data_IF_339889944250
#
_entry.id   IF_339889944250
#
_cell.length_a   1.000
_cell.length_b   1.000
_cell.length_c   1.000
_cell.angle_alpha   90.00
_cell.angle_beta   90.00
_cell.angle_gamma   90.00
#
_symmetry.space_group_name_H-M   'P 1'
#
loop_
_entity.id
_entity.type
_entity.pdbx_description
1 polymer ?
#
# COMPACT_ATOMS: atom_id res chain seq x y z
N UNK A 1 5.68 -35.18 35.21
CA UNK A 1 6.33 -34.30 34.58
C UNK A 1 5.54 -32.98 34.14
N UNK A 2 5.53 -32.24 34.78
CA UNK A 2 4.52 -30.73 35.44
C UNK A 2 3.90 -30.61 33.90
N UNK A 3 3.28 -29.73 33.70
CA UNK A 3 2.68 -28.88 32.84
C UNK A 3 2.92 -27.65 33.56
N UNK A 4 3.53 -26.37 32.89
CA UNK A 4 3.62 -25.32 33.30
C UNK A 4 2.49 -24.24 32.38
N UNK A 5 1.72 -23.99 32.71
CA UNK A 5 0.26 -22.68 32.02
C UNK A 5 1.35 -21.53 32.65
N UNK A 6 2.02 -20.57 31.82
CA UNK A 6 2.23 -19.37 32.24
C UNK A 6 0.85 -18.51 31.98
N UNK A 7 0.27 -18.39 33.31
CA UNK A 7 -0.70 -17.47 33.39
C UNK A 7 -0.46 -16.15 33.48
N UNK A 8 -1.15 -15.41 32.72
CA UNK A 8 -1.62 -14.06 32.74
C UNK A 8 -1.49 -13.53 33.61
N UNK A 9 -0.78 -12.55 34.20
CA UNK A 9 -0.87 -11.81 35.38
C UNK A 9 -2.08 -10.62 34.77
N UNK A 10 -3.17 -10.92 34.88
CA UNK A 10 -4.25 -9.67 34.75
C UNK A 10 -4.93 -9.35 36.03
N UNK A 11 -4.68 -8.86 36.44
CA UNK A 11 -6.27 -8.24 37.57
C UNK A 11 -5.60 -6.78 37.85
N UNK A 12 -6.23 -5.65 38.82
CA UNK A 12 -7.93 -5.21 37.95
C UNK A 12 -8.11 -4.31 37.65
N UNK A 13 -8.77 -4.56 35.94
CA UNK A 13 -8.62 -3.14 35.73
C UNK A 13 -7.50 -2.79 34.17
N UNK A 14 -8.17 -3.78 32.92
CA UNK A 14 -7.62 -3.96 31.99
C UNK A 14 -7.60 -2.28 30.91
N UNK A 15 -6.49 -1.92 31.09
CA UNK A 15 -6.40 -0.46 30.34
C UNK A 15 -5.53 -1.21 28.73
N UNK A 16 -6.60 -1.31 28.08
CA UNK A 16 -6.25 -0.94 26.66
C UNK A 16 -4.75 -0.04 26.14
N UNK A 17 -3.78 -0.72 25.16
CA UNK A 17 -3.14 0.10 24.87
C UNK A 17 -3.24 0.84 23.81
N UNK A 18 -3.41 1.86 24.12
CA UNK A 18 -3.81 3.03 22.63
C UNK A 18 -2.69 3.17 21.68
N UNK A 19 -2.80 3.33 20.81
CA UNK A 19 -2.02 3.55 19.37
C UNK A 19 -2.55 4.50 18.91
N UNK A 20 -1.98 5.91 18.60
CA UNK A 20 -2.67 7.24 17.97
C UNK A 20 -1.61 6.56 16.29
N UNK A 21 -2.70 6.28 15.49
CA UNK A 21 -2.16 6.63 13.73
C UNK A 21 -2.73 7.68 13.44
N UNK A 22 -1.01 8.40 12.76
CA UNK A 22 -1.17 9.71 12.26
C UNK A 22 -1.05 9.58 10.41
N UNK A 23 -2.14 10.04 9.63
CA UNK A 23 -2.49 10.58 8.92
C UNK A 23 -2.14 11.22 8.08
N UNK A 24 -0.97 11.80 7.61
CA UNK A 24 -0.42 13.39 7.03
C UNK A 24 -2.09 13.65 5.97
N UNK A 25 -2.26 13.06 5.36
CA UNK A 25 -3.11 13.43 3.99
C UNK A 25 -4.46 13.41 4.53
N UNK A 26 -5.75 14.38 4.03
CA UNK A 26 -6.81 14.71 4.13
C UNK A 26 -7.95 13.18 4.45
N UNK A 27 -8.26 13.22 5.46
CA UNK A 27 -9.27 11.37 6.22
C UNK A 27 -10.72 11.53 5.10
N UNK A 28 -10.57 13.06 4.59
CA UNK A 28 -12.08 12.59 4.21
C UNK A 28 -11.71 12.34 2.59
N UNK A 29 -10.62 11.79 1.94
CA UNK A 29 -10.97 11.81 0.72
C UNK A 29 -9.91 10.22 0.37
N UNK A 30 -10.04 9.66 -0.61
CA UNK A 30 -9.81 8.68 -0.92
C UNK A 30 -8.03 8.52 -1.17
N UNK A 31 -7.06 7.88 -0.82
CA UNK A 31 -5.73 7.30 -1.13
C UNK A 31 -4.87 6.41 -0.54
N UNK A 32 -4.10 5.63 -1.29
CA UNK A 32 -3.61 4.42 -0.74
C UNK A 32 -2.91 4.82 0.97
N UNK A 33 -2.16 6.05 1.41
CA UNK A 33 -1.88 5.98 2.75
C UNK A 33 -2.91 6.12 3.18
N UNK A 34 -3.95 6.74 3.29
CA UNK A 34 -4.85 7.04 3.79
C UNK A 34 -5.80 5.59 4.03
N UNK A 35 -6.34 4.53 3.23
CA UNK A 35 -6.10 2.89 3.51
C UNK A 35 -5.67 2.56 4.07
N UNK A 36 -4.34 2.14 3.92
CA UNK A 36 -3.54 1.28 4.99
C UNK A 36 -3.91 2.03 6.33
N UNK A 37 -3.39 3.48 6.64
CA UNK A 37 -3.87 3.35 8.11
C UNK A 37 -5.45 3.33 8.65
N UNK A 38 -6.40 3.94 7.69
CA UNK A 38 -7.85 2.82 8.40
C UNK A 38 -7.79 2.12 8.70
N UNK A 39 -7.17 0.99 7.64
CA UNK A 39 -7.64 -0.67 7.71
C UNK A 39 -6.99 -1.33 8.76
N UNK A 40 -5.80 -0.63 9.08
CA UNK A 40 -4.73 -1.18 9.59
C UNK A 40 -5.34 -0.63 11.03
N UNK A 41 -5.55 0.47 11.68
CA UNK A 41 -6.32 0.70 12.75
C UNK A 41 -8.09 -0.18 13.47
N UNK A 42 -8.25 -0.17 11.93
CA UNK A 42 -9.38 -1.29 12.50
C UNK A 42 -9.35 -2.36 12.70
N UNK A 43 -8.30 -2.86 12.05
CA UNK A 43 -7.69 -4.32 12.71
C UNK A 43 -7.28 -4.61 13.88
N UNK A 44 -6.51 -3.45 13.78
CA UNK A 44 -5.52 -3.36 15.53
C UNK A 44 -6.54 -3.36 16.77
N UNK A 45 -7.68 -2.55 16.86
CA UNK A 45 -8.62 -2.39 17.79
C UNK A 45 -9.45 -3.54 17.80
N UNK A 46 -9.59 -3.93 19.19
CA UNK A 46 -9.81 -4.61 19.55
C UNK A 46 -10.06 -4.94 21.32
N UNK A 47 -10.12 -5.95 21.76
CA UNK A 47 -10.06 -6.00 23.62
C UNK A 47 -8.83 -5.34 24.26
N UNK A 48 -7.56 -5.40 23.63
CA UNK A 48 -6.36 -5.44 24.13
C UNK A 48 -6.03 -4.06 23.45
N UNK A 49 -6.17 -3.85 22.92
CA UNK A 49 -6.23 -2.28 21.93
C UNK A 49 -6.83 -1.12 21.79
N UNK A 50 -6.82 -0.05 21.66
CA UNK A 50 -7.43 0.81 21.10
C UNK A 50 -6.54 1.80 19.95
N UNK A 51 -7.53 2.20 18.89
CA UNK A 51 -6.81 3.28 17.86
C UNK A 51 -7.62 4.16 17.69
N UNK A 52 -7.01 5.42 17.17
CA UNK A 52 -7.14 6.44 16.92
C UNK A 52 -6.41 7.10 15.42
N UNK A 53 -7.29 7.51 14.96
CA UNK A 53 -6.23 8.00 13.18
C UNK A 53 -6.55 9.09 13.48
N UNK A 54 -5.42 10.25 13.84
CA UNK A 54 -5.17 11.54 13.58
C UNK A 54 -4.65 12.16 12.31
N UNK A 55 -5.55 12.84 12.08
CA UNK A 55 -5.38 13.79 10.43
C UNK A 55 -5.98 14.97 10.40
N UNK A 56 -5.61 15.50 8.98
CA UNK A 56 -6.01 16.46 8.83
C UNK A 56 -7.75 16.41 8.26
N UNK A 57 -8.56 16.79 8.37
CA UNK A 57 -9.84 17.01 7.57
C UNK A 57 -10.79 15.48 8.11
N UNK A 58 -12.27 15.56 7.90
CA UNK A 58 -13.11 14.70 9.01
C UNK A 58 -13.65 13.31 7.70
N UNK A 59 -13.26 12.28 7.94
CA UNK A 59 -13.61 10.85 6.70
C UNK A 59 -15.87 11.04 6.94
N UNK A 60 -15.86 10.66 6.04
CA UNK A 60 -17.33 10.74 6.19
C UNK A 60 -17.73 9.24 7.41
N UNK A 61 -18.66 8.37 7.23
CA UNK A 61 -18.84 7.53 7.99
C UNK A 61 -17.62 6.82 7.79
N UNK A 62 -17.28 6.02 9.50
CA UNK A 62 -15.99 5.75 9.49
C UNK A 62 -16.71 4.90 11.02
N UNK A 63 -15.43 3.41 10.75
CA UNK A 63 -15.85 2.55 11.86
C UNK A 63 -14.37 2.73 12.81
N UNK A 64 -13.52 3.61 12.61
CA UNK A 64 -12.27 3.91 13.81
C UNK A 64 -12.69 5.32 14.36
N UNK A 65 -12.28 5.61 15.27
CA UNK A 65 -12.53 6.91 16.21
C UNK A 65 -11.29 7.91 15.10
N UNK A 66 -11.59 8.96 15.12
CA UNK A 66 -10.93 9.60 14.41
C UNK A 66 -10.81 10.98 14.90
N UNK A 67 -9.76 12.18 14.99
CA UNK A 67 -9.17 13.52 15.57
C UNK A 67 -9.05 14.29 14.53
N UNK A 68 -9.72 15.30 13.85
CA UNK A 68 -9.25 16.33 12.98
C UNK A 68 -8.09 17.69 13.30
N UNK A 69 -7.09 17.16 12.84
CA UNK A 69 -6.00 18.21 13.61
C UNK A 69 -5.93 19.85 11.96
N UNK A 70 -6.94 19.88 11.12
CA UNK A 70 -7.29 21.46 11.11
C UNK A 70 -7.43 21.26 9.41
N UNK A 71 -7.83 22.21 8.50
CA UNK A 71 -7.79 22.60 7.28
C UNK A 71 -6.86 21.93 6.25
N UNK A 72 -7.58 21.34 4.94
CA UNK A 72 -6.35 21.30 4.44
C UNK A 72 -6.21 22.25 3.10
N UNK A 73 -4.82 22.46 2.35
CA UNK A 73 -4.35 23.48 1.17
C UNK A 73 -4.23 21.82 0.43
N UNK A 74 -4.69 22.26 -1.03
CA UNK A 74 -4.00 21.09 -2.23
C UNK A 74 -2.90 21.86 -2.75
N UNK A 75 -1.86 20.51 -2.56
CA UNK A 75 -0.72 20.80 -2.69
C UNK A 75 -0.27 19.97 -3.99
N UNK A 76 -0.30 20.34 -5.16
CA UNK A 76 0.24 19.71 -6.64
C UNK A 76 1.72 19.40 -6.33
N UNK A 77 2.11 18.48 -6.31
CA UNK A 77 3.93 17.89 -6.64
C UNK A 77 4.02 16.18 -7.45
N UNK A 78 4.67 16.25 -9.00
CA UNK A 78 4.69 15.26 -9.19
C UNK A 78 3.68 14.64 -9.96
N UNK A 79 2.81 15.34 -10.27
CA UNK A 79 1.43 15.13 -11.18
C UNK A 79 0.54 14.71 -9.95
N UNK A 80 0.79 14.67 -8.78
CA UNK A 80 0.25 13.89 -7.64
C UNK A 80 -0.96 15.29 -6.82
N UNK A 81 -1.93 15.17 -6.65
CA UNK A 81 -2.76 16.30 -5.76
C UNK A 81 -3.04 15.71 -4.20
N UNK A 82 -2.26 16.09 -3.28
CA UNK A 82 -2.12 15.63 -2.04
C UNK A 82 -2.72 17.17 -1.11
N UNK A 83 -4.12 16.49 -0.25
CA UNK A 83 -4.10 17.96 0.91
C UNK A 83 -3.82 17.57 2.26
N UNK A 84 -2.89 18.59 2.53
CA UNK A 84 -2.48 18.58 3.45
C UNK A 84 -2.58 19.45 4.70
N UNK A 85 -2.97 19.90 6.38
CA UNK A 85 -2.78 20.98 6.74
C UNK A 85 -2.05 21.30 7.03
N UNK A 86 -1.51 22.81 6.92
CA UNK A 86 -0.28 23.49 6.83
C UNK A 86 -0.50 25.07 7.48
N UNK A 87 -1.52 24.91 8.84
CA UNK A 87 -1.80 25.61 9.61
C UNK A 87 -1.10 25.70 10.89
N UNK A 88 -0.36 27.05 11.21
CA UNK A 88 -0.09 27.34 12.83
C UNK A 88 -0.31 26.26 13.81
N UNK A 89 -1.57 26.02 14.10
CA UNK A 89 -2.58 25.31 14.90
C UNK A 89 -2.14 24.38 15.17
N UNK A 90 -2.20 23.47 14.08
CA UNK A 90 -1.53 22.12 13.61
C UNK A 90 -0.93 21.42 14.76
N UNK A 91 0.54 21.83 15.26
CA UNK A 91 1.78 20.91 15.65
C UNK A 91 0.50 21.25 17.47
N UNK A 92 -0.15 22.11 17.98
CA UNK A 92 -0.73 22.23 19.41
C UNK A 92 -1.91 20.98 19.61
N UNK A 93 -2.86 20.76 18.29
CA UNK A 93 -3.52 19.66 17.98
C UNK A 93 -3.08 18.41 17.79
N UNK A 94 -2.21 18.23 16.87
CA UNK A 94 -1.42 17.02 17.10
C UNK A 94 -0.78 16.48 19.06
N UNK A 95 -0.09 17.50 19.24
CA UNK A 95 -0.10 17.42 20.57
C UNK A 95 -0.94 16.94 22.15
N UNK A 96 -2.24 17.45 21.38
CA UNK A 96 -3.48 17.57 22.43
C UNK A 96 -4.15 15.85 21.63
N UNK A 97 -4.39 16.22 20.61
CA UNK A 97 -4.79 14.62 20.00
C UNK A 97 -4.09 13.46 20.80
N UNK A 98 -2.80 13.13 20.55
CA UNK A 98 -2.00 11.82 20.54
C UNK A 98 -1.67 11.70 22.78
N UNK A 99 -2.22 13.09 23.30
CA UNK A 99 -2.13 12.77 25.19
C UNK A 99 -3.01 11.31 25.23
N UNK A 100 -1.91 10.66 26.34
CA UNK A 100 -2.29 9.79 26.64
C UNK A 100 -2.40 8.29 25.90
N UNK A 101 -1.74 8.83 24.51
CA UNK A 101 -1.38 7.28 23.66
C UNK A 101 0.14 7.04 24.58
N UNK A 102 0.33 5.64 24.39
CA UNK A 102 1.29 4.63 24.90
C UNK A 102 2.10 4.37 23.55
N UNK A 103 1.50 4.95 22.34
CA UNK A 103 2.68 4.99 21.14
C UNK A 103 2.02 5.79 20.29
N UNK A 104 2.70 6.27 19.27
CA UNK A 104 2.57 7.01 17.84
C UNK A 104 2.99 6.10 16.48
N UNK A 105 2.19 5.67 16.19
CA UNK A 105 2.40 5.37 14.20
C UNK A 105 2.24 6.47 13.58
N UNK A 106 3.31 6.84 12.82
CA UNK A 106 3.31 7.93 11.86
C UNK A 106 3.32 7.84 10.45
N UNK A 107 2.89 7.44 9.67
CA UNK A 107 3.10 7.07 8.31
C UNK A 107 3.29 8.69 7.26
N UNK A 108 4.08 7.93 6.46
CA UNK A 108 5.19 9.18 5.61
C UNK A 108 5.39 10.39 6.47
N UNK A 109 6.43 10.14 7.26
CA UNK A 109 7.38 11.13 8.52
C UNK A 109 7.69 12.07 7.66
N UNK A 110 8.08 12.30 6.70
CA UNK A 110 8.35 14.00 5.72
C UNK A 110 7.50 14.53 5.19
N UNK A 111 6.34 14.59 5.67
CA UNK A 111 4.96 14.69 5.29
C UNK A 111 5.11 16.24 6.08
N UNK A 112 5.54 17.14 5.70
CA UNK A 112 5.44 18.80 6.74
C UNK A 112 4.05 18.56 7.78
N UNK A 113 4.67 19.21 8.63
CA UNK A 113 3.45 20.06 10.16
C UNK A 113 2.68 18.74 10.77
N UNK A 114 1.84 17.80 10.29
CA UNK A 114 1.03 16.35 10.60
C UNK A 114 2.37 15.51 10.62
N UNK A 115 2.61 15.20 10.17
CA UNK A 115 3.83 14.05 10.62
C UNK A 115 4.55 14.28 11.37
N UNK A 116 5.65 15.34 10.94
CA UNK A 116 6.82 16.04 11.61
C UNK A 116 6.43 16.41 12.88
N UNK A 117 5.11 17.07 13.14
CA UNK A 117 4.71 17.41 14.72
C UNK A 117 4.56 16.24 15.65
N UNK A 118 4.16 14.88 15.18
CA UNK A 118 4.24 13.79 15.83
C UNK A 118 5.23 13.14 16.28
N UNK A 119 6.46 13.35 15.67
CA UNK A 119 7.71 12.82 16.33
C UNK A 119 8.52 13.49 16.97
N UNK A 120 8.21 14.35 17.73
CA UNK A 120 8.81 15.33 18.74
C UNK A 120 8.07 15.36 20.29
N UNK A 121 7.18 14.54 20.25
CA UNK A 121 6.44 14.43 21.57
C UNK A 121 6.92 13.58 22.68
N UNK A 122 8.03 12.68 22.63
CA UNK A 122 8.68 11.98 24.08
C UNK A 122 7.69 10.69 24.37
N UNK A 123 6.90 10.32 23.06
CA UNK A 123 6.32 9.38 22.86
C UNK A 123 7.08 7.93 22.49
N UNK A 124 7.34 6.61 22.31
CA UNK A 124 7.65 5.53 21.65
C UNK A 124 6.99 6.02 20.10
N UNK A 125 7.60 5.94 19.17
CA UNK A 125 7.37 6.26 17.80
C UNK A 125 7.55 4.77 16.57
N UNK A 126 6.28 4.41 15.99
CA UNK A 126 6.80 3.74 14.55
C UNK A 126 6.71 4.77 13.73
N UNK A 127 8.06 4.71 12.28
CA UNK A 127 7.86 5.81 11.58
C UNK A 127 7.75 4.80 10.10
N UNK A 128 6.86 4.68 9.43
CA UNK A 128 6.32 4.10 7.46
C UNK A 128 6.73 5.05 6.88
N UNK A 129 7.26 4.34 6.15
CA UNK A 129 7.64 5.04 4.85
C UNK A 129 7.11 4.27 3.81
N UNK A 130 5.75 4.86 2.93
CA UNK A 130 4.80 3.95 1.89
C UNK A 130 5.56 4.99 0.27
N UNK A 131 6.00 5.43 0.49
CA UNK A 131 6.32 5.95 -0.73
C UNK A 131 8.31 5.91 -1.35
N UNK A 132 8.15 5.53 -2.62
CA UNK A 132 9.63 5.71 -2.88
C UNK A 132 9.81 7.14 -3.32
N UNK A 133 10.68 7.64 -2.71
CA UNK A 133 11.17 9.25 -3.16
C UNK A 133 11.59 9.30 -4.09
N UNK A 134 11.62 10.70 -4.75
CA UNK A 134 11.85 10.78 -6.63
C UNK A 134 13.14 11.19 -6.53
N UNK A 135 14.01 11.09 -7.36
CA UNK A 135 15.63 11.64 -7.40
C UNK A 135 15.91 12.93 -7.25
N UNK A 136 14.80 13.49 -6.90
CA UNK A 136 14.78 14.88 -6.67
C UNK A 136 14.77 15.02 -4.86
N UNK A 137 13.67 14.59 -4.73
CA UNK A 137 13.39 14.32 -3.03
C UNK A 137 14.65 13.38 -2.56
N UNK A 138 14.84 12.45 -2.91
CA UNK A 138 15.90 11.51 -2.36
C UNK A 138 17.66 12.70 -2.29
N UNK A 139 18.19 13.48 -3.22
CA UNK A 139 18.79 14.76 -2.90
C UNK A 139 18.36 15.66 -2.02
N UNK A 140 17.22 16.05 -2.12
CA UNK A 140 16.75 16.54 -0.46
C UNK A 140 16.78 16.60 0.33
N UNK A 141 16.62 15.08 0.43
CA UNK A 141 16.80 14.11 1.90
C UNK A 141 18.13 13.45 2.25
N UNK A 142 19.37 13.75 1.42
CA UNK A 142 20.65 13.51 1.45
C UNK A 142 21.36 14.97 1.70
N UNK A 143 20.51 15.99 1.12
CA UNK A 143 21.13 17.23 2.10
C UNK A 143 20.73 17.73 3.48
N UNK A 144 19.38 17.21 3.69
CA UNK A 144 18.61 17.69 5.05
C UNK A 144 18.94 16.72 6.22
N UNK A 145 19.34 15.46 5.66
CA UNK A 145 20.43 14.23 6.10
C UNK A 145 20.15 14.60 7.43
N UNK A 146 21.65 15.69 8.09
CA UNK A 146 22.50 15.79 8.95
C UNK A 146 21.09 16.44 9.88
N UNK A 147 20.22 17.19 9.80
CA UNK A 147 19.15 18.05 10.07
C UNK A 147 18.15 17.27 10.77
N UNK A 148 18.00 16.19 9.86
CA UNK A 148 17.07 15.20 10.17
C UNK A 148 16.98 14.02 11.05
N UNK A 149 18.37 14.29 11.60
CA UNK A 149 19.14 12.67 12.42
C UNK A 149 18.40 12.51 13.55
N UNK A 150 18.14 14.23 14.17
CA UNK A 150 17.66 14.25 15.33
C UNK A 150 15.78 13.64 15.02
N UNK A 151 15.50 13.85 14.24
CA UNK A 151 14.36 13.78 13.76
C UNK A 151 13.83 12.28 14.46
N UNK A 152 14.73 11.11 13.48
CA UNK A 152 14.61 9.89 13.46
C UNK A 152 15.35 8.67 15.13
N UNK A 153 15.78 10.03 15.38
CA UNK A 153 16.40 9.20 16.99
C UNK A 153 15.35 8.23 17.60
N UNK A 154 15.83 7.45 18.07
CA UNK A 154 14.89 6.55 19.25
C UNK A 154 13.64 6.01 18.48
N UNK A 155 13.39 6.15 17.08
CA UNK A 155 12.19 5.77 16.49
C UNK A 155 12.61 4.23 15.89
N UNK A 156 11.25 3.51 15.92
CA UNK A 156 11.83 2.20 15.22
C UNK A 156 10.58 2.51 13.63
N UNK A 157 11.72 1.85 12.75
CA UNK A 157 11.41 2.41 11.77
C UNK A 157 10.95 1.26 10.80
N UNK A 158 9.66 1.62 10.07
CA UNK A 158 9.45 0.26 8.49
C UNK A 158 9.59 1.07 7.29
N UNK A 159 9.19 -0.23 6.02
CA UNK A 159 9.05 0.88 4.91
C UNK A 159 8.27 -0.27 4.35
N UNK A 160 7.19 0.12 3.29
CA UNK A 160 6.29 -0.94 2.90
C UNK A 160 6.53 -1.62 1.87
N UNK A 161 7.91 -1.60 1.21
CA UNK A 161 9.06 -2.29 0.46
C UNK A 161 10.76 -1.94 0.10
N UNK A 162 10.98 -2.56 -0.34
CA UNK A 162 12.65 -2.70 -0.26
C UNK A 162 12.77 -1.21 -1.21
N UNK A 163 11.44 -1.00 -2.13
CA UNK A 163 11.65 0.06 -3.29
C UNK A 163 11.50 1.35 -2.19
N UNK A 164 10.65 1.41 -0.71
CA UNK A 164 10.41 2.69 -0.37
C UNK A 164 11.50 2.82 0.80
N UNK A 165 12.04 1.78 0.80
CA UNK A 165 13.22 1.51 1.71
C UNK A 165 14.64 2.04 1.54
N UNK A 166 14.69 2.05 -0.22
CA UNK A 166 15.88 2.87 -0.68
C UNK A 166 16.34 4.23 -0.48
N UNK A 167 15.55 5.19 -0.30
CA UNK A 167 15.75 6.16 0.15
C UNK A 167 16.55 6.51 1.64
N UNK A 168 16.29 5.35 2.41
CA UNK A 168 16.60 5.39 4.27
C UNK A 168 17.95 5.29 4.15
N UNK A 169 18.76 5.65 4.87
CA UNK A 169 19.93 5.58 5.00
C UNK A 169 20.28 4.95 6.17
N UNK A 170 21.09 4.10 6.07
CA UNK A 170 21.76 2.70 7.41
C UNK A 170 22.18 3.26 8.78
N UNK A 171 22.56 4.28 8.76
CA UNK A 171 22.71 5.46 9.80
C UNK A 171 21.43 5.94 10.58
N UNK A 172 20.81 5.28 10.45
CA UNK A 172 18.88 5.89 10.57
C UNK A 172 18.33 4.74 11.56
N UNK A 173 19.37 3.71 11.74
CA UNK A 173 18.65 2.47 12.36
C UNK A 173 19.14 1.42 11.52
N UNK A 174 18.31 -0.10 11.84
CA UNK A 174 17.58 -0.86 11.04
C UNK A 174 16.20 -0.83 10.61
N UNK A 175 15.71 -0.77 9.06
CA UNK A 175 14.43 -0.39 8.92
C UNK A 175 13.70 -1.59 8.28
N UNK A 176 12.75 -2.36 9.19
CA UNK A 176 11.85 -3.11 8.80
C UNK A 176 11.09 -3.27 7.95
N UNK A 177 11.03 -4.58 6.76
CA UNK A 177 9.91 -4.20 5.90
C UNK A 177 8.72 -4.43 6.44
N UNK A 178 7.64 -4.24 6.46
CA UNK A 178 6.34 -4.41 6.52
C UNK A 178 5.45 -3.75 5.09
N UNK A 179 4.72 -5.15 4.57
CA UNK A 179 4.63 -4.44 3.54
C UNK A 179 2.88 -4.14 3.45
N UNK A 180 2.54 -3.67 2.83
CA UNK A 180 1.24 -3.31 2.28
C UNK A 180 0.22 -4.05 2.71
N UNK A 181 -1.53 -4.05 3.47
CA UNK A 181 -1.86 -5.47 3.44
C UNK A 181 -2.71 -5.49 2.43
N UNK A 182 -2.97 -6.85 2.34
CA UNK A 182 -4.57 -6.87 1.35
C UNK A 182 -5.62 -7.92 2.09
N UNK A 183 -6.44 -7.75 1.89
CA UNK A 183 -7.75 -8.75 2.39
C UNK A 183 -7.61 -10.13 0.92
N UNK A 184 -6.60 -11.07 1.74
CA UNK A 184 -6.62 -12.06 0.44
C UNK A 184 -7.53 -12.72 0.13
N UNK A 185 -8.04 -13.36 0.98
CA UNK A 185 -9.66 -14.01 0.98
C UNK A 185 -10.73 -13.63 -0.07
N UNK A 186 -10.81 -12.00 0.41
CA UNK A 186 -11.93 -11.63 -0.26
C UNK A 186 -11.77 -11.50 -1.89
N UNK A 187 -10.43 -12.12 -2.54
CA UNK A 187 -10.03 -12.16 -3.95
C UNK A 187 -10.24 -13.25 -4.10
N UNK A 188 -11.05 -14.56 -3.93
CA UNK A 188 -11.08 -15.62 -3.45
C UNK A 188 -12.58 -15.83 -3.92
N UNK A 189 -13.08 -14.91 -5.19
CA UNK A 189 -14.61 -15.33 -6.07
C UNK A 189 -14.87 -16.70 -7.10
N UNK A 190 -15.92 -17.09 -6.07
CA UNK A 190 -16.26 -18.09 -7.00
C UNK A 190 -16.90 -17.62 -8.14
N UNK A 191 -16.37 -17.64 -9.34
CA UNK A 191 -17.05 -16.91 -10.76
C UNK A 191 -15.90 -17.77 -11.25
N UNK A 192 -16.50 -18.03 -12.57
CA UNK A 192 -15.80 -18.30 -14.30
C UNK A 192 -15.33 -17.22 -14.70
N UNK A 193 -13.26 -17.90 -14.72
CA UNK A 193 -12.80 -17.09 -15.18
C UNK A 193 -12.52 -16.87 -16.63
N UNK A 194 -12.46 -16.29 -17.71
CA UNK A 194 -12.85 -15.84 -18.93
C UNK A 194 -11.25 -16.59 -19.29
N UNK A 195 -10.89 -17.58 -20.19
CA UNK A 195 -9.59 -17.77 -20.17
C UNK A 195 -8.83 -16.57 -21.14
N UNK A 196 -9.40 -16.09 -22.63
CA UNK A 196 -9.03 -14.83 -23.30
C UNK A 196 -9.37 -14.04 -22.70
N UNK A 197 -9.83 -13.43 -21.28
CA UNK A 197 -9.79 -11.91 -20.69
C UNK A 197 -8.57 -11.46 -19.94
N UNK A 198 -8.38 -10.29 -20.36
CA UNK A 198 -7.62 -9.95 -19.86
C UNK A 198 -7.51 -8.47 -18.78
N UNK A 199 -7.62 -8.00 -17.92
CA UNK A 199 -7.90 -7.18 -17.21
C UNK A 199 -6.20 -5.94 -16.77
N UNK A 200 -6.61 -5.29 -16.86
CA UNK A 200 -6.00 -3.81 -16.15
C UNK A 200 -6.80 -2.82 -15.25
N UNK A 201 -5.69 -2.38 -13.96
CA UNK A 201 -6.64 -1.68 -13.08
C UNK A 201 -5.44 -0.37 -13.11
N UNK A 202 -6.16 0.64 -13.57
CA UNK A 202 -5.13 1.89 -12.81
C UNK A 202 -6.55 2.92 -13.09
N UNK A 203 -5.90 4.11 -13.14
CA UNK A 203 -6.28 5.68 -13.18
C UNK A 203 -6.01 5.82 -14.06
N UNK A 204 -6.52 6.95 -15.25
CA UNK A 204 -6.09 7.13 -16.53
C UNK A 204 -4.74 8.45 -16.39
N UNK A 205 -3.80 7.70 -16.15
CA UNK A 205 -2.31 8.40 -15.74
C UNK A 205 -1.41 8.05 -16.72
N UNK A 206 -0.79 8.67 -17.15
CA UNK A 206 0.63 8.31 -18.03
C UNK A 206 1.67 7.03 -17.42
N UNK A 207 1.62 7.15 -15.77
CA UNK A 207 2.44 6.30 -15.13
C UNK A 207 2.26 4.67 -15.11
N UNK A 208 0.55 4.71 -15.16
CA UNK A 208 -0.08 3.54 -14.98
C UNK A 208 0.01 2.77 -16.62
N UNK A 209 0.75 3.56 -17.83
CA UNK A 209 0.75 2.76 -19.28
C UNK A 209 0.06 2.40 -19.60
N UNK A 210 -1.78 2.62 -19.70
CA UNK A 210 -2.21 2.07 -20.53
C UNK A 210 -2.34 2.33 -21.94
N UNK A 211 -1.41 3.60 -21.86
CA UNK A 211 -1.09 4.13 -23.78
C UNK A 211 -0.16 2.38 -24.22
N UNK A 212 0.79 2.14 -23.71
CA UNK A 212 1.89 0.72 -23.95
C UNK A 212 0.71 -0.64 -23.95
N UNK A 213 0.01 -0.64 -22.97
CA UNK A 213 -1.25 -1.83 -22.96
C UNK A 213 -1.83 -1.94 -24.26
N UNK A 214 -2.73 -0.57 -24.83
CA UNK A 214 -3.42 -0.35 -26.08
C UNK A 214 -2.07 -0.50 -27.02
N UNK A 215 -1.48 -0.19 -27.22
CA UNK A 215 -0.43 -0.50 -28.28
C UNK A 215 -0.22 -1.63 -28.10
N UNK A 216 -0.04 -2.66 -27.56
CA UNK A 216 0.26 -3.91 -27.10
C UNK A 216 -0.82 -4.83 -27.48
N UNK A 217 -2.09 -3.97 -27.51
CA UNK A 217 -3.66 -4.59 -27.56
C UNK A 217 -3.81 -4.87 -29.27
N UNK A 218 -3.12 -3.98 -30.33
CA UNK A 218 -3.51 -4.18 -31.53
C UNK A 218 -2.91 -5.75 -31.74
N UNK A 219 -1.56 -6.21 -31.56
CA UNK A 219 -0.81 -7.27 -31.33
C UNK A 219 -1.12 -8.61 -31.42
N UNK A 220 -1.54 -7.82 -29.98
CA UNK A 220 -2.51 -9.34 -28.80
C UNK A 220 -3.79 -10.07 -29.78
N UNK A 221 -4.33 -8.75 -30.37
CA UNK A 221 -6.11 -9.55 -31.17
C UNK A 221 -5.72 -9.92 -32.42
N UNK A 222 -4.42 -9.53 -33.40
CA UNK A 222 -4.26 -10.05 -34.05
C UNK A 222 -3.41 -11.80 -34.24
N UNK A 223 -3.28 -11.83 -33.29
CA UNK A 223 -2.86 -13.24 -33.04
C UNK A 223 -4.03 -14.22 -32.29
N UNK A 224 -5.16 -13.37 -31.25
CA UNK A 224 -5.52 -13.88 -30.71
C UNK A 224 -7.39 -13.16 -30.59
N UNK A 225 -8.33 -13.59 -31.74
CA UNK A 225 -9.29 -12.45 -32.32
C UNK A 225 -10.09 -12.40 -31.27
N UNK A 226 -10.64 -13.07 -30.37
CA UNK A 226 -11.35 -12.78 -29.44
C UNK A 226 -11.17 -12.88 -27.93
N UNK A 227 -9.83 -12.19 -28.14
CA UNK A 227 -9.17 -12.01 -26.67
C UNK A 227 -9.96 -10.67 -25.94
N UNK A 228 -9.84 -10.19 -24.92
CA UNK A 228 -11.46 -9.09 -24.23
C UNK A 228 -10.38 -8.51 -23.13
N UNK A 229 -10.43 -7.13 -23.27
CA UNK A 229 -9.55 -6.05 -22.13
C UNK A 229 -10.51 -5.61 -21.61
N UNK A 230 -10.37 -5.81 -20.32
CA UNK A 230 -11.40 -5.01 -19.33
C UNK A 230 -10.34 -4.36 -18.38
N UNK A 231 -10.66 -2.57 -19.08
CA UNK A 231 -9.89 -1.19 -17.98
C UNK A 231 -10.70 -1.12 -17.26
N UNK A 232 -10.24 -1.17 -15.78
CA UNK A 232 -10.62 -0.47 -14.70
C UNK A 232 -9.79 0.53 -14.01
N UNK A 233 -10.66 1.83 -13.92
CA UNK A 233 -10.00 3.07 -13.29
C UNK A 233 -9.46 4.18 -14.37
N UNK A 234 -9.92 3.78 -15.53
CA UNK A 234 -10.04 4.50 -16.54
C UNK A 234 -11.29 4.29 -17.46
N UNK A 235 -11.13 5.63 -18.44
CA UNK A 235 -12.40 6.28 -19.18
C UNK A 235 -11.84 6.67 -20.02
N UNK A 236 -12.23 6.35 -21.08
CA UNK A 236 -11.45 7.46 -22.74
C UNK A 236 -12.91 7.40 -24.12
N UNK A 237 -12.89 8.09 -25.02
CA UNK A 237 -13.43 7.61 -25.62
C UNK A 237 -13.63 6.49 -26.12
N UNK A 238 -14.00 6.43 -27.59
CA UNK A 238 -14.26 5.07 -28.40
C UNK A 238 -13.28 4.09 -28.28
N UNK A 239 -13.56 2.82 -27.43
CA UNK A 239 -12.75 1.90 -27.31
C UNK A 239 -12.50 1.23 -28.78
N UNK A 240 -11.24 0.61 -28.58
CA UNK A 240 -10.33 -0.30 -29.48
C UNK A 240 -11.20 -1.75 -29.36
N UNK A 241 -11.33 -1.98 -30.54
CA UNK A 241 -12.02 -3.65 -30.43
C UNK A 241 -11.11 -4.20 -29.44
N UNK A 242 -12.60 -5.03 -28.90
CA UNK A 242 -11.97 -6.08 -27.64
C UNK A 242 -12.08 -5.30 -26.38
N UNK A 243 -12.02 -4.06 -26.34
CA UNK A 243 -11.62 -3.04 -25.15
C UNK A 243 -13.37 -3.21 -24.57
N UNK A 244 -12.76 -2.74 -22.71
CA UNK A 244 -14.45 -2.04 -22.43
C UNK A 244 -13.60 -1.62 -21.34
N UNK A 245 -14.21 -0.13 -21.14
CA UNK A 245 -13.74 0.63 -20.13
C UNK A 245 -15.13 0.64 -18.84
N UNK A 246 -14.24 0.57 -17.82
CA UNK A 246 -15.26 0.36 -16.71
C UNK A 246 -15.10 1.40 -16.15
N UNK A 247 -14.74 2.37 -16.16
CA UNK A 247 -14.14 3.40 -15.00
C UNK A 247 -14.02 3.52 -13.93
N UNK A 248 -14.28 4.01 -12.82
CA UNK A 248 -14.07 4.00 -11.52
C UNK A 248 -15.08 2.59 -11.39
N UNK A 249 -14.51 1.94 -10.65
CA UNK A 249 -15.80 0.97 -10.06
C UNK A 249 -15.71 0.75 -8.43
N UNK A 250 -16.44 0.09 -7.49
CA UNK A 250 -16.84 -0.76 -6.32
C UNK A 250 -15.38 -1.60 -6.02
N UNK A 251 -15.32 -1.68 -5.10
CA UNK A 251 -14.16 -2.57 -4.64
C UNK A 251 -14.66 -4.12 -5.06
N UNK A 252 -16.20 -4.32 -4.78
CA UNK A 252 -16.35 -5.62 -4.82
C UNK A 252 -16.30 -5.80 -6.84
N UNK A 253 -16.84 -5.20 -7.51
CA UNK A 253 -16.77 -4.89 -8.83
C UNK A 253 -14.96 -5.26 -9.22
N UNK A 254 -14.39 -4.52 -8.76
CA UNK A 254 -12.53 -4.53 -8.79
C UNK A 254 -12.46 -6.08 -8.14
N UNK A 255 -12.80 -6.75 -7.56
CA UNK A 255 -12.55 -8.00 -7.50
C UNK A 255 -13.09 -8.59 -8.14
N UNK A 256 -14.21 -9.08 -8.26
CA UNK A 256 -15.00 -9.52 -9.50
C UNK A 256 -14.47 -9.24 -10.73
N UNK A 257 -13.92 -8.69 -11.52
CA UNK A 257 -13.09 -8.26 -12.58
C UNK A 257 -11.94 -8.56 -12.96
N UNK A 258 -10.98 -8.98 -11.80
CA UNK A 258 -9.71 -9.42 -11.38
C UNK A 258 -10.37 -11.07 -11.30
N UNK A 259 -11.08 -11.85 -10.13
CA UNK A 259 -11.65 -13.25 -10.31
C UNK A 259 -11.87 -13.42 -11.82
N UNK A 260 -12.72 -13.04 -12.85
CA UNK A 260 -13.42 -13.25 -13.69
C UNK A 260 -12.46 -13.27 -15.10
N UNK A 261 -11.16 -12.91 -14.58
CA UNK A 261 -9.89 -12.96 -15.73
C UNK A 261 -8.95 -13.50 -15.77
N UNK A 262 -8.35 -13.99 -16.57
CA UNK A 262 -7.27 -14.75 -17.31
C UNK A 262 -5.72 -14.54 -16.95
N UNK A 263 -5.82 -12.57 -17.19
CA UNK A 263 -4.17 -12.47 -17.24
C UNK A 263 -4.37 -11.11 -16.71
N UNK A 264 -3.90 -10.19 -15.81
CA UNK A 264 -3.34 -9.13 -15.34
C UNK A 264 -2.32 -8.67 -15.57
N UNK A 265 -2.39 -7.16 -16.30
CA UNK A 265 -1.34 -6.89 -17.09
C UNK A 265 -1.09 -5.27 -15.68
N UNK A 266 -0.31 -4.65 -15.12
CA UNK A 266 0.93 -4.17 -14.73
C UNK A 266 2.05 -3.25 -15.63
N UNK A 267 1.40 -2.46 -16.46
CA UNK A 267 2.20 -1.72 -17.78
C UNK A 267 2.90 -0.26 -16.99
N UNK A 268 2.97 -0.43 -15.99
CA UNK A 268 3.67 0.94 -15.49
C UNK A 268 4.98 1.63 -16.12
N UNK A 269 4.89 2.73 -16.21
CA UNK A 269 6.36 3.36 -16.48
C UNK A 269 7.18 3.54 -15.64
N UNK A 270 6.68 3.83 -14.66
CA UNK A 270 7.61 4.25 -13.21
C UNK A 270 6.76 4.74 -11.81
N UNK A 271 7.13 4.93 -10.83
CA UNK A 271 6.74 5.97 -9.75
C UNK A 271 6.23 4.63 -8.96
N UNK A 272 6.25 3.09 -8.99
CA UNK A 272 5.61 2.54 -8.03
C UNK A 272 6.52 1.79 -7.22
N UNK A 273 5.63 1.92 -5.57
CA UNK A 273 6.96 1.99 -4.32
C UNK A 273 6.52 0.44 -3.77
N UNK A 274 5.18 -0.25 -4.18
CA UNK A 274 4.55 -1.40 -3.46
C UNK A 274 4.32 -2.42 -4.43
N UNK A 275 3.43 -1.95 -5.54
CA UNK A 275 2.56 -2.79 -6.29
C UNK A 275 1.30 -3.34 -5.85
N UNK A 276 0.30 -2.48 -5.48
CA UNK A 276 -0.81 -3.26 -4.03
C UNK A 276 -2.03 -3.75 -5.04
N UNK A 277 -1.25 -3.53 -6.64
CA UNK A 277 -3.04 -3.68 -7.84
C UNK A 277 -1.95 -5.38 -8.28
N UNK A 278 -1.07 -5.36 -8.04
CA UNK A 278 -0.04 -6.70 -8.51
C UNK A 278 -0.52 -7.75 -7.61
N UNK A 279 -0.44 -7.27 -6.31
CA UNK A 279 -0.42 -8.48 -4.94
C UNK A 279 -2.26 -8.62 -4.97
N UNK A 280 -3.22 -7.41 -5.03
CA UNK A 280 -4.07 -7.92 -5.52
C UNK A 280 -4.98 -8.88 -6.89
N UNK A 281 -4.08 -8.70 -7.81
CA UNK A 281 -4.40 -9.57 -8.85
C UNK A 281 -3.67 -11.12 -8.47
N UNK A 282 -3.00 -11.20 -8.03
CA UNK A 282 -1.83 -12.25 -7.44
C UNK A 282 -2.60 -12.97 -6.73
N UNK A 283 -3.12 -12.45 -5.67
CA UNK A 283 -4.37 -13.33 -4.46
C UNK A 283 -5.88 -13.59 -5.58
N UNK A 284 -6.07 -12.48 -6.48
CA UNK A 284 -7.40 -13.00 -7.51
C UNK A 284 -7.21 -14.02 -8.39
N UNK A 285 -5.36 -14.75 -8.29
CA UNK A 285 -5.41 -15.90 -9.14
C UNK A 285 -5.19 -15.81 -10.71
N UNK A 286 -4.74 -14.51 -10.79
CA UNK A 286 -4.55 -13.91 -12.30
C UNK A 286 -2.97 -14.57 -12.31
N UNK A 287 -2.83 -15.24 -13.72
CA UNK A 287 -1.45 -14.66 -14.34
C UNK A 287 -0.85 -13.19 -14.26
N UNK A 288 0.09 -13.56 -13.71
CA UNK A 288 0.83 -11.21 -13.81
C UNK A 288 1.86 -11.22 -15.15
N UNK A 289 1.08 -10.16 -15.70
CA UNK A 289 2.46 -9.55 -16.65
C UNK A 289 3.06 -8.19 -16.13
N UNK A 290 4.17 -8.06 -15.84
CA UNK A 290 4.30 -6.68 -15.36
C UNK A 290 5.57 -6.18 -16.24
N UNK A 291 5.45 -4.90 -16.22
CA UNK A 291 6.83 -4.53 -16.40
C UNK A 291 7.73 -4.73 -15.18
N UNK A 292 9.10 -4.66 -16.33
CA UNK A 292 10.14 -4.76 -15.10
C UNK A 292 10.64 -3.85 -14.06
N UNK A 293 10.02 -3.79 -13.06
CA UNK A 293 10.43 -2.93 -11.68
C UNK A 293 10.90 -3.31 -10.84
N UNK A 294 11.26 -2.96 -9.97
CA UNK A 294 12.00 -3.12 -8.62
C UNK A 294 10.83 -3.46 -7.90
N UNK A 295 9.84 -3.30 -7.62
CA UNK A 295 8.31 -2.82 -7.21
C UNK A 295 7.68 -4.16 -7.31
N UNK A 296 7.47 -4.46 -8.12
CA UNK A 296 6.90 -5.39 -9.43
C UNK A 296 7.75 -6.85 -9.02
N UNK A 297 8.54 -6.62 -9.42
CA UNK A 297 9.89 -7.80 -8.93
C UNK A 297 9.79 -8.31 -7.56
N UNK A 298 9.92 -7.21 -6.62
CA UNK A 298 9.76 -7.82 -5.46
C UNK A 298 8.29 -8.34 -4.65
N UNK A 299 7.18 -7.67 -5.38
CA UNK A 299 5.62 -8.40 -4.90
C UNK A 299 5.62 -9.66 -5.92
N UNK A 300 6.05 -9.68 -6.68
CA UNK A 300 5.07 -10.99 -8.23
C UNK A 300 6.45 -12.13 -8.12
N UNK A 301 7.75 -11.90 -7.58
CA UNK A 301 8.93 -12.81 -7.93
C UNK A 301 8.83 -13.27 -8.93
N UNK A 302 8.71 -14.88 -9.10
CA UNK A 302 9.06 -16.05 -9.71
C UNK A 302 7.61 -15.89 -10.50
N UNK A 303 6.22 -15.25 -9.72
CA UNK A 303 5.01 -15.59 -10.14
C UNK A 303 4.38 -14.74 -11.32
N UNK A 304 5.29 -13.89 -12.07
CA UNK A 304 5.11 -13.36 -12.76
C UNK A 304 5.62 -13.48 -14.15
N UNK A 305 5.30 -13.23 -15.32
CA UNK A 305 5.87 -12.62 -16.58
C UNK A 305 6.60 -11.28 -16.30
N UNK A 306 7.95 -10.84 -17.02
CA UNK A 306 8.07 -9.37 -16.71
C UNK A 306 8.88 -9.32 -18.29
N UNK A 307 8.62 -7.53 -18.65
CA UNK A 307 8.82 -7.39 -19.82
C UNK A 307 9.14 -5.69 -19.72
N UNK A 308 10.02 -5.76 -20.71
CA UNK A 308 10.84 -4.30 -20.76
C UNK A 308 9.88 -2.91 -20.10
N UNK A 309 10.05 -1.49 -19.11
CA UNK A 309 9.64 -0.86 -19.40
C UNK A 309 8.84 -0.13 -20.50
N UNK A 310 7.57 0.24 -21.13
CA UNK A 310 7.81 0.50 -22.29
C UNK A 310 7.48 0.00 -23.29
N UNK A 311 7.91 -1.01 -23.64
CA UNK A 311 7.84 -2.04 -24.69
C UNK A 311 6.12 -2.85 -24.71
N UNK A 312 6.07 -2.58 -26.11
CA UNK A 312 4.15 -3.24 -26.25
C UNK A 312 4.60 -4.37 -27.15
N UNK A 313 5.92 -4.54 -27.76
CA UNK A 313 5.79 -5.97 -28.51
C UNK A 313 6.19 -6.88 -27.43
N UNK A 314 7.11 -6.55 -26.36
CA UNK A 314 7.36 -7.96 -25.70
C UNK A 314 6.20 -7.97 -24.69
N UNK A 315 5.22 -6.58 -24.18
CA UNK A 315 4.28 -6.95 -23.44
C UNK A 315 3.10 -8.06 -24.25
N UNK A 316 2.94 -7.66 -25.58
CA UNK A 316 2.15 -8.53 -26.16
C UNK A 316 2.55 -9.72 -26.39
N UNK A 317 3.47 -10.24 -26.72
CA UNK A 317 4.44 -11.78 -26.70
C UNK A 317 4.33 -12.32 -25.43
N UNK A 318 4.50 -11.55 -24.28
CA UNK A 318 3.98 -12.67 -23.06
C UNK A 318 2.73 -12.64 -22.42
N UNK A 319 1.69 -11.58 -22.88
CA UNK A 319 0.24 -11.87 -22.83
C UNK A 319 -0.10 -13.40 -23.92
N UNK A 320 0.55 -13.07 -25.02
CA UNK A 320 0.01 -14.02 -26.51
C UNK A 320 0.42 -15.27 -25.76
N UNK A 321 1.89 -15.10 -24.79
CA UNK A 321 1.64 -16.70 -24.57
C UNK A 321 0.88 -17.10 -22.97
N UNK A 322 0.83 -16.48 -22.52
CA UNK A 322 0.11 -16.79 -20.76
C UNK A 322 -1.82 -17.09 -21.84
N UNK A 323 -2.29 -16.79 -23.17
CA UNK A 323 -3.30 -16.76 -23.25
C UNK A 323 -3.70 -18.13 -24.26
N UNK A 324 -1.92 -18.01 -25.32
CA UNK A 324 -2.23 -19.61 -25.87
C UNK A 324 -2.28 -20.81 -24.91
N UNK A 325 -1.24 -20.84 -24.01
CA UNK A 325 -1.07 -21.87 -22.78
C UNK A 325 -1.81 -22.21 -21.78
N UNK A 326 -2.86 -22.64 -21.56
CA UNK A 326 -3.63 -22.86 -20.45
C UNK A 326 -2.75 -23.44 -19.27
N UNK A 327 -2.27 -24.75 -19.26
CA UNK A 327 -1.72 -25.16 -18.50
C UNK A 327 -0.51 -24.22 -17.87
N UNK A 328 0.56 -23.53 -18.51
CA UNK A 328 1.24 -22.40 -17.86
C UNK A 328 0.79 -21.33 -16.96
N UNK A 329 0.05 -20.53 -17.73
CA UNK A 329 -0.89 -19.94 -17.11
C UNK A 329 -1.94 -20.21 -15.89
N UNK A 330 -2.47 -21.32 -15.77
CA UNK A 330 -2.98 -22.15 -14.74
C UNK A 330 -1.82 -22.42 -13.51
N UNK A 331 -0.62 -22.65 -13.86
CA UNK A 331 0.47 -22.94 -12.63
C UNK A 331 0.79 -21.80 -12.85
N UNK A 332 1.37 -20.53 -12.97
CA UNK A 332 1.48 -19.22 -12.67
C UNK A 332 0.65 -18.44 -11.85
N UNK A 333 -0.71 -18.50 -12.24
CA UNK A 333 -1.49 -18.17 -11.28
C UNK A 333 -2.57 -18.54 -9.94
N UNK A 334 -1.45 -19.68 -10.04
CA UNK A 334 -1.85 -20.63 -8.91
C UNK A 334 -0.49 -20.12 -7.67
N UNK A 335 0.53 -19.83 -8.19
CA UNK A 335 1.81 -19.64 -7.59
C UNK A 335 1.93 -18.20 -7.32
N UNK A 336 1.15 -17.47 -8.07
CA UNK A 336 0.28 -16.24 -7.66
C UNK A 336 -0.33 -16.17 -6.44
N UNK A 337 -1.56 -16.99 -6.62
CA UNK A 337 -2.09 -16.94 -4.91
C UNK A 337 -1.40 -17.02 -3.93
N UNK A 338 -0.38 -18.42 -4.07
CA UNK A 338 0.13 -18.77 -2.83
C UNK A 338 1.13 -17.34 -2.40
N UNK A 339 1.67 -17.21 -3.24
CA UNK A 339 2.82 -15.85 -3.04
C UNK A 339 2.23 -14.65 -2.39
N UNK A 340 0.76 -14.60 -2.68
CA UNK A 340 0.01 -13.00 -2.30
C UNK A 340 -0.52 -13.32 -0.82
N UNK A 341 -0.38 -14.70 0.01
CA UNK A 341 -0.44 -14.89 1.28
C UNK A 341 0.51 -14.30 2.46
N UNK A 342 1.61 -13.78 1.70
CA UNK A 342 2.24 -13.48 2.90
C UNK A 342 1.75 -11.75 2.86
N UNK A 343 1.01 -11.07 2.07
CA UNK A 343 0.63 -9.63 2.06
C UNK A 343 -0.82 -9.52 2.52
N UNK A 344 -1.40 -10.86 3.07
CA UNK A 344 -2.77 -10.56 3.66
C UNK A 344 -2.75 -10.18 5.68
N UNK A 345 -3.85 -8.94 5.70
CA UNK A 345 -3.74 -8.10 6.55
C UNK A 345 -3.67 -9.06 8.05
N UNK A 346 -4.05 -10.30 7.55
CA UNK A 346 -3.85 -11.05 9.53
C UNK A 346 -2.25 -10.95 9.61
N UNK A 347 -1.37 -11.32 8.37
CA UNK A 347 0.22 -11.52 8.49
C UNK A 347 0.73 -10.23 8.79
N UNK A 348 -0.01 -8.98 8.36
CA UNK A 348 0.23 -7.72 8.41
C UNK A 348 0.63 -7.25 9.42
N UNK A 349 -1.16 -7.32 10.30
CA UNK A 349 -0.98 -6.64 11.52
C UNK A 349 -0.48 -7.54 12.22
N UNK A 350 -0.85 -8.69 12.66
CA UNK A 350 0.45 -9.66 13.55
C UNK A 350 1.38 -9.33 13.81
N UNK A 351 2.28 -8.76 12.27
CA UNK A 351 4.34 -8.36 12.29
C UNK A 351 3.93 -6.92 12.78
N UNK A 352 2.90 -6.09 12.68
CA UNK A 352 2.75 -4.45 13.40
C UNK A 352 2.81 -4.33 15.09
N UNK A 353 2.03 -5.89 15.06
CA UNK A 353 1.33 -5.85 17.35
C UNK A 353 2.69 -6.40 17.71
N UNK A 354 4.11 -7.28 16.99
CA UNK A 354 4.80 -7.71 17.36
C UNK A 354 5.91 -6.56 17.33
N UNK A 355 5.89 -5.51 17.06
CA UNK A 355 6.60 -4.39 16.72
C UNK A 355 6.05 -3.51 17.74
N UNK A 356 4.95 -3.33 18.16
CA UNK A 356 4.54 -2.37 19.64
C UNK A 356 5.11 -3.09 20.67
N UNK A 357 4.53 -4.33 20.79
CA UNK A 357 5.09 -4.79 21.70
C UNK A 357 6.52 -5.01 22.23
N UNK A 358 7.39 -5.03 21.26
CA UNK A 358 8.73 -5.06 21.54
C UNK A 358 8.73 -3.47 21.95
N UNK A 359 8.53 -2.55 21.42
CA UNK A 359 8.55 -0.94 21.56
C UNK A 359 8.33 -0.90 23.08
N UNK A 360 7.22 -1.37 23.60
CA UNK A 360 6.45 -0.39 25.05
C UNK A 360 7.52 -1.51 25.92
N UNK A 361 8.09 -2.91 25.65
CA UNK A 361 8.82 -3.09 26.54
C UNK A 361 10.17 -2.86 26.62
N UNK A 362 10.52 -1.83 25.64
CA UNK A 362 12.08 -1.64 25.41
C UNK A 362 11.97 0.23 25.63
N UNK A 363 11.08 0.71 25.81
CA UNK A 363 11.21 2.19 25.60
C UNK A 363 11.43 2.75 27.92
N UNK A 364 12.45 3.25 27.76
CA UNK A 364 12.48 4.31 28.96
C UNK A 364 11.97 5.48 28.74
N UNK A 365 11.04 6.30 29.83
CA UNK A 365 10.99 7.60 29.56
C UNK A 365 11.68 8.09 29.87
N UNK A 366 12.30 9.64 29.02
CA UNK A 366 13.27 10.20 29.51
C UNK A 366 14.48 10.30 28.89
N UNK A 367 14.85 9.33 27.86
CA UNK A 367 16.12 8.67 27.10
C UNK A 367 16.36 9.36 26.01
N UNK A 368 15.80 10.54 25.66
CA UNK A 368 15.90 11.07 24.00
C UNK A 368 16.17 12.76 24.23
#
# INVERSE_FOLDING_TARGET
>A
MAYATTELAVGPGEQRVKIALICPYDMGRSGGVQTVVFELAKRLDGDDVSTVVIGPGTPGESSVRTVDVGRTVTIRTNRSSNQLALGPRVRGRIAEAVEGSDLIHVHEPFVPMVSIAATNLGIPRLLTFHADPTTTMRGVYRLASPLLGGFLRGSTITAVSPVAASALRPRWGNVEIVPNGIDHASFNIDTERHPRRVVFLGRDDPRKGLDVLLDAWSIIRQRVPDAELIVVGAQRGNPPAGVRYLGHVSEGTKRLALAASAVYVAPNTGGESFGIVVAEAMAAGCAVVASDLPAFRWVARDAASYFPVGDPVRLAAEVISLLDDSAVRADRGALAQRGAARFDWKVVVDRYRSLYESMLQTFEPGTT
#
